data_IF_469693224126
#
_entry.id   IF_469693224126
#
_cell.length_a   1.000
_cell.length_b   1.000
_cell.length_c   1.000
_cell.angle_alpha   90.00
_cell.angle_beta   90.00
_cell.angle_gamma   90.00
#
_symmetry.space_group_name_H-M   'P 1'
#
loop_
_entity.id
_entity.type
_entity.pdbx_description
1 polymer ?
#
# COMPACT_ATOMS: atom_id res chain seq x y z
N UNK A 1 -54.55 36.90 33.55
CA UNK A 1 -56.30 36.13 33.27
C UNK A 1 -55.99 35.22 32.91
N UNK A 2 -56.57 33.98 33.46
CA UNK A 2 -56.26 32.84 32.76
C UNK A 2 -58.69 32.24 33.34
N UNK A 3 -59.07 31.55 32.56
CA UNK A 3 -58.93 30.08 32.22
C UNK A 3 -59.41 29.71 31.30
N UNK A 4 -59.49 28.02 31.36
CA UNK A 4 -60.68 27.14 31.71
C UNK A 4 -60.35 25.79 30.91
N UNK A 5 -59.79 24.77 31.34
CA UNK A 5 -60.45 23.56 31.25
C UNK A 5 -61.39 22.94 30.19
N UNK A 6 -61.17 21.94 29.83
CA UNK A 6 -61.98 21.12 29.13
C UNK A 6 -61.53 19.52 29.18
N UNK A 7 -62.11 18.77 29.94
CA UNK A 7 -62.14 16.90 30.02
C UNK A 7 -62.75 16.40 29.01
N UNK A 8 -62.10 15.83 28.15
CA UNK A 8 -64.29 14.80 27.81
C UNK A 8 -63.10 13.13 27.12
N UNK A 9 -63.24 12.23 27.71
CA UNK A 9 -64.14 10.94 27.92
C UNK A 9 -63.76 10.43 26.77
N UNK A 10 -63.12 9.36 27.65
CA UNK A 10 -63.24 7.64 26.33
C UNK A 10 -63.92 7.31 25.87
N UNK A 11 -64.15 6.25 24.24
CA UNK A 11 -65.17 5.51 23.98
C UNK A 11 -64.05 4.45 23.94
N UNK A 12 -64.19 3.28 24.24
CA UNK A 12 -64.05 1.67 23.86
C UNK A 12 -64.90 1.56 22.37
N UNK A 13 -64.07 0.95 21.80
CA UNK A 13 -63.91 0.24 20.36
C UNK A 13 -63.70 -1.02 20.52
N UNK A 14 -63.91 -2.20 21.15
CA UNK A 14 -63.38 -3.48 20.20
C UNK A 14 -63.53 -3.80 19.27
N UNK A 15 -62.56 -4.26 18.75
CA UNK A 15 -62.60 -4.78 16.94
C UNK A 15 -62.47 -6.59 17.59
N UNK A 16 -63.17 -6.99 16.42
CA UNK A 16 -62.82 -8.41 16.81
C UNK A 16 -61.82 -9.56 16.21
N UNK A 17 -61.17 -10.09 16.59
CA UNK A 17 -60.38 -10.99 16.63
C UNK A 17 -60.17 -11.95 14.57
N UNK A 18 -58.92 -11.47 14.06
CA UNK A 18 -58.60 -11.80 12.40
C UNK A 18 -58.03 -13.41 12.84
N UNK A 19 -58.40 -14.46 12.32
CA UNK A 19 -57.82 -15.63 12.51
C UNK A 19 -56.21 -15.80 11.65
N UNK A 20 -55.56 -16.30 11.99
CA UNK A 20 -53.98 -16.79 11.31
C UNK A 20 -53.85 -17.44 10.79
N UNK A 21 -53.89 -17.79 9.07
CA UNK A 21 -53.45 -18.56 8.90
C UNK A 21 -51.88 -18.96 8.34
N UNK A 22 -51.14 -19.80 8.45
CA UNK A 22 -49.66 -19.96 8.34
C UNK A 22 -49.22 -19.79 7.01
N UNK A 23 -48.44 -18.88 6.98
CA UNK A 23 -47.68 -18.78 5.51
C UNK A 23 -46.38 -19.42 6.00
N UNK A 24 -45.87 -20.81 5.16
CA UNK A 24 -44.90 -20.83 5.28
C UNK A 24 -43.93 -20.02 3.91
N UNK A 25 -43.12 -19.71 4.61
CA UNK A 25 -41.60 -18.69 4.64
C UNK A 25 -41.19 -19.86 4.27
N UNK A 26 -40.21 -19.62 3.25
CA UNK A 26 -39.23 -20.57 3.11
C UNK A 26 -37.67 -20.00 3.19
N UNK A 27 -37.16 -19.99 4.84
CA UNK A 27 -36.31 -18.93 5.09
C UNK A 27 -35.11 -19.94 3.98
N UNK A 28 -34.64 -18.92 2.87
CA UNK A 28 -33.28 -19.36 2.38
C UNK A 28 -32.02 -19.50 3.62
N UNK A 29 -31.66 -20.09 4.12
CA UNK A 29 -30.40 -19.98 4.77
C UNK A 29 -29.47 -19.85 4.13
N UNK A 30 -29.38 -18.29 4.34
CA UNK A 30 -27.52 -17.77 3.88
C UNK A 30 -25.93 -18.40 4.42
N UNK A 31 -25.74 -19.15 3.69
CA UNK A 31 -24.71 -19.54 3.98
C UNK A 31 -23.36 -18.74 4.39
N UNK A 32 -23.63 -18.54 6.03
CA UNK A 32 -22.26 -17.86 6.52
C UNK A 32 -21.42 -18.90 6.34
N UNK A 33 -20.72 -19.25 5.68
CA UNK A 33 -19.30 -19.38 5.43
C UNK A 33 -18.10 -18.53 5.80
N UNK A 34 -17.89 -18.72 7.61
CA UNK A 34 -16.64 -18.04 7.72
C UNK A 34 -15.50 -18.42 6.83
N UNK A 35 -14.71 -17.38 7.43
CA UNK A 35 -13.39 -17.68 6.92
C UNK A 35 -12.68 -18.93 6.72
N UNK A 36 -12.81 -19.84 5.24
CA UNK A 36 -12.46 -21.08 5.35
C UNK A 36 -10.60 -20.71 5.51
N UNK A 37 -10.57 -21.62 6.24
CA UNK A 37 -9.21 -22.03 7.12
C UNK A 37 -8.38 -22.19 6.31
N UNK A 38 -6.82 -22.08 5.73
CA UNK A 38 -5.73 -22.57 4.53
C UNK A 38 -6.15 -23.91 4.70
N UNK A 39 -5.95 -24.23 3.33
CA UNK A 39 -6.45 -26.20 3.30
C UNK A 39 -4.82 -26.45 3.55
N UNK A 40 -5.34 -27.96 4.38
CA UNK A 40 -4.06 -28.56 5.15
C UNK A 40 -2.48 -28.88 4.16
N UNK A 41 -2.52 -28.29 2.88
CA UNK A 41 -1.68 -28.39 1.86
C UNK A 41 -0.90 -27.11 1.10
N UNK A 42 -1.65 -25.73 1.41
CA UNK A 42 -0.79 -24.40 0.49
C UNK A 42 0.05 -24.54 0.68
N UNK A 43 0.96 -23.91 0.30
CA UNK A 43 2.13 -23.71 -0.24
C UNK A 43 2.41 -23.04 1.15
N UNK A 44 3.89 -22.87 1.85
CA UNK A 44 4.36 -22.12 2.60
C UNK A 44 5.93 -21.48 2.03
N UNK A 45 5.90 -19.80 2.57
CA UNK A 45 6.96 -18.91 2.81
C UNK A 45 7.79 -19.93 3.02
N UNK A 46 9.44 -19.76 2.77
CA UNK A 46 10.85 -19.76 3.35
C UNK A 46 10.57 -19.14 5.06
N UNK A 47 11.34 -19.56 5.71
CA UNK A 47 11.68 -18.67 7.29
C UNK A 47 11.63 -17.05 6.78
N UNK A 48 11.32 -16.45 7.28
CA UNK A 48 11.41 -15.32 7.21
C UNK A 48 11.33 -14.51 5.99
N UNK A 49 10.82 -15.34 5.05
CA UNK A 49 9.92 -14.96 3.81
C UNK A 49 8.27 -14.78 3.64
N UNK A 50 7.71 -14.35 2.21
CA UNK A 50 6.45 -14.46 2.03
C UNK A 50 6.60 -14.52 0.53
N UNK A 51 5.22 -14.82 0.07
CA UNK A 51 5.07 -14.69 -1.48
C UNK A 51 4.48 -13.54 -1.94
N UNK A 52 5.05 -13.27 -3.04
CA UNK A 52 4.66 -12.12 -4.35
C UNK A 52 3.56 -12.96 -4.94
N UNK A 53 2.78 -12.09 -5.45
CA UNK A 53 1.45 -12.55 -6.47
C UNK A 53 1.63 -11.57 -7.67
N UNK A 54 0.78 -12.35 -8.81
CA UNK A 54 0.49 -11.48 -9.59
C UNK A 54 1.62 -11.50 -10.76
N UNK A 55 0.87 -11.33 -11.83
CA UNK A 55 2.11 -11.33 -13.35
C UNK A 55 3.27 -10.40 -13.17
N UNK A 56 2.51 -9.21 -12.78
CA UNK A 56 3.83 -8.04 -12.95
C UNK A 56 4.91 -7.88 -11.49
N UNK A 57 4.30 -8.19 -10.81
CA UNK A 57 4.86 -8.36 -9.03
C UNK A 57 6.12 -9.61 -9.33
N UNK A 58 5.82 -10.21 -9.79
CA UNK A 58 6.81 -11.87 -10.07
C UNK A 58 7.32 -11.94 -10.86
N UNK A 59 7.37 -10.99 -12.37
CA UNK A 59 8.25 -10.74 -13.11
C UNK A 59 9.10 -9.69 -12.82
N UNK A 60 8.64 -8.31 -12.00
CA UNK A 60 9.42 -7.42 -11.08
C UNK A 60 10.72 -8.00 -10.54
N UNK A 61 10.15 -9.13 -9.45
CA UNK A 61 11.16 -10.00 -8.50
C UNK A 61 11.72 -10.59 -9.70
N UNK A 62 11.45 -11.77 -10.51
CA UNK A 62 12.42 -11.83 -11.12
C UNK A 62 13.75 -11.69 -11.72
N UNK A 63 13.27 -10.23 -12.68
CA UNK A 63 13.96 -9.69 -13.14
C UNK A 63 15.09 -8.86 -12.17
N UNK A 64 14.81 -8.87 -10.93
CA UNK A 64 15.46 -7.82 -9.74
C UNK A 64 16.84 -8.85 -9.58
N UNK A 65 18.09 -8.77 -9.67
CA UNK A 65 19.39 -9.66 -9.27
C UNK A 65 19.55 -9.76 -7.58
N UNK A 66 18.65 -9.17 -6.75
CA UNK A 66 18.83 -8.59 -5.69
C UNK A 66 18.06 -9.70 -4.98
N UNK A 67 16.56 -9.86 -5.68
CA UNK A 67 15.85 -10.77 -4.94
C UNK A 67 15.71 -11.89 -4.67
N UNK A 68 16.37 -12.95 -3.21
CA UNK A 68 16.17 -13.99 -3.69
C UNK A 68 15.06 -14.60 -3.85
N UNK A 69 15.12 -16.02 -4.70
CA UNK A 69 13.62 -16.68 -4.98
C UNK A 69 13.93 -18.27 -4.25
N UNK A 70 12.74 -18.59 -3.71
CA UNK A 70 13.39 -19.71 -2.67
C UNK A 70 12.16 -20.81 -4.10
N UNK A 71 11.52 -19.99 -4.48
CA UNK A 71 10.37 -21.44 -5.17
C UNK A 71 9.08 -20.32 -6.17
N UNK A 72 8.80 -20.93 -7.26
CA UNK A 72 8.05 -20.44 -8.47
C UNK A 72 6.86 -21.59 -8.29
N UNK A 73 5.73 -20.91 -8.69
CA UNK A 73 4.39 -21.65 -8.36
C UNK A 73 4.03 -20.94 -10.30
N UNK A 74 3.31 -21.86 -10.50
CA UNK A 74 1.93 -21.21 -11.82
C UNK A 74 1.67 -22.34 -12.13
N UNK A 75 0.09 -21.91 -12.65
CA UNK A 75 -0.95 -22.78 -13.12
C UNK A 75 -0.77 -23.12 -14.37
N UNK A 76 -1.36 -24.05 -15.09
CA UNK A 76 -0.81 -25.11 -16.17
C UNK A 76 -0.89 -23.81 -17.40
N UNK A 77 -1.75 -23.04 -17.23
CA UNK A 77 -1.95 -22.07 -18.19
C UNK A 77 -1.01 -20.82 -18.32
N UNK A 78 -0.31 -20.32 -17.34
CA UNK A 78 0.71 -19.60 -17.08
C UNK A 78 2.41 -20.33 -16.30
N UNK A 79 1.90 -21.28 -16.63
CA UNK A 79 3.49 -21.71 -16.89
C UNK A 79 4.68 -21.38 -17.97
N UNK A 80 3.75 -21.58 -19.15
CA UNK A 80 5.09 -21.44 -20.24
C UNK A 80 5.15 -20.35 -20.09
N UNK A 81 4.24 -19.16 -19.80
CA UNK A 81 4.71 -17.85 -19.93
C UNK A 81 5.87 -17.35 -19.06
N UNK A 82 5.31 -17.47 -18.02
CA UNK A 82 6.33 -17.93 -16.73
C UNK A 82 8.01 -18.04 -17.11
N UNK A 83 8.43 -19.69 -17.93
CA UNK A 83 8.90 -20.15 -18.31
C UNK A 83 9.82 -19.17 -19.55
N UNK A 84 9.13 -18.59 -20.41
CA UNK A 84 9.53 -17.59 -21.07
C UNK A 84 10.32 -16.37 -20.42
N UNK A 85 9.87 -15.67 -19.55
CA UNK A 85 10.16 -15.04 -19.16
C UNK A 85 11.61 -14.91 -18.20
N UNK A 86 11.43 -16.00 -17.73
CA UNK A 86 12.82 -16.33 -16.89
C UNK A 86 13.95 -16.60 -18.13
N UNK A 87 13.47 -17.19 -19.18
CA UNK A 87 14.66 -17.34 -20.28
C UNK A 87 14.85 -15.62 -21.00
N UNK A 88 14.17 -14.77 -20.86
CA UNK A 88 14.46 -13.67 -21.20
C UNK A 88 15.54 -13.04 -20.79
N UNK A 89 15.61 -13.28 -19.46
CA UNK A 89 16.58 -12.90 -18.42
C UNK A 89 18.09 -12.86 -18.82
N UNK A 90 19.02 -11.81 -18.48
CA UNK A 90 20.33 -12.94 -18.33
C UNK A 90 20.67 -14.07 -17.80
N UNK A 91 22.01 -14.77 -18.49
CA UNK A 91 21.57 -15.98 -17.83
C UNK A 91 23.00 -16.41 -16.19
N UNK A 92 23.13 -15.19 -16.14
CA UNK A 92 23.44 -14.95 -15.07
C UNK A 92 22.59 -15.08 -13.69
N UNK A 93 21.64 -14.01 -14.08
CA UNK A 93 20.14 -14.04 -13.37
C UNK A 93 19.33 -15.44 -13.21
N UNK A 94 18.89 -16.18 -14.57
CA UNK A 94 18.07 -17.44 -15.11
C UNK A 94 18.84 -18.52 -14.45
N UNK A 95 19.68 -18.62 -14.26
CA UNK A 95 20.46 -19.64 -13.75
C UNK A 95 20.43 -19.85 -12.26
N UNK A 96 20.12 -18.56 -11.29
CA UNK A 96 20.05 -18.44 -9.43
C UNK A 96 18.16 -18.86 -9.70
N UNK A 97 17.86 -18.88 -10.65
CA UNK A 97 16.01 -19.31 -10.14
C UNK A 97 15.76 -20.25 -10.72
N UNK A 98 14.98 -20.75 -9.12
CA UNK A 98 14.42 -22.50 -9.20
C UNK A 98 13.35 -22.12 -10.55
N UNK A 99 13.21 -23.80 -10.69
CA UNK A 99 12.45 -24.59 -11.78
C UNK A 99 10.92 -24.21 -11.46
N UNK A 100 10.40 -24.19 -12.25
CA UNK A 100 8.91 -23.63 -12.23
C UNK A 100 7.78 -24.72 -11.73
N UNK A 101 7.30 -24.79 -10.44
CA UNK A 101 6.49 -25.98 -10.04
C UNK A 101 5.03 -25.37 -10.25
N UNK A 102 4.29 -26.43 -11.29
CA UNK A 102 2.84 -26.18 -11.86
C UNK A 102 1.96 -27.17 -10.79
N UNK A 103 1.10 -26.31 -10.47
CA UNK A 103 0.39 -26.85 -9.79
C UNK A 103 -1.50 -26.25 -9.91
N UNK A 104 -1.76 -26.88 -9.31
CA UNK A 104 -3.82 -26.14 -9.09
C UNK A 104 -4.06 -25.09 -8.84
N UNK A 105 -4.83 -24.62 -9.27
CA UNK A 105 -5.36 -22.74 -8.82
C UNK A 105 -5.43 -22.55 -7.51
N UNK A 106 -6.75 -23.78 -6.84
CA UNK A 106 -6.77 -23.63 -5.69
C UNK A 106 -5.76 -23.56 -4.57
N UNK A 107 -4.34 -24.32 -4.79
CA UNK A 107 -3.64 -24.22 -4.05
C UNK A 107 -3.29 -23.39 -4.11
N UNK A 108 -2.92 -22.27 -4.92
CA UNK A 108 -2.60 -20.58 -4.67
C UNK A 108 -3.50 -19.85 -4.11
N UNK A 109 -5.16 -19.96 -4.40
CA UNK A 109 -6.43 -19.37 -3.46
C UNK A 109 -5.93 -18.87 -2.22
N UNK A 110 -4.93 -20.16 -1.68
CA UNK A 110 -4.66 -20.07 0.20
C UNK A 110 -3.48 -19.40 0.11
N UNK A 111 -2.80 -18.86 -0.07
CA UNK A 111 -1.25 -18.19 0.11
C UNK A 111 -1.67 -16.96 0.80
N UNK A 112 -3.09 -16.34 1.04
CA UNK A 112 -2.76 -14.90 1.27
C UNK A 112 -2.89 -15.49 3.27
N UNK A 113 -2.36 -14.53 3.67
CA UNK A 113 -2.41 -14.53 5.38
C UNK A 113 -3.80 -14.50 6.11
N UNK A 114 -4.66 -13.57 5.25
CA UNK A 114 -6.15 -12.99 5.43
C UNK A 114 -6.88 -13.83 5.12
N UNK A 115 -6.71 -15.34 4.39
CA UNK A 115 -7.83 -16.01 4.01
C UNK A 115 -8.57 -15.58 2.88
N UNK A 116 -8.15 -14.25 2.46
CA UNK A 116 -8.92 -13.66 0.98
C UNK A 116 -8.59 -14.35 -0.38
N UNK A 117 -8.86 -14.70 -1.08
CA UNK A 117 -8.66 -15.22 -2.80
C UNK A 117 -8.13 -14.51 -2.87
N UNK A 118 -6.12 -14.67 -3.24
CA UNK A 118 -5.58 -14.08 -3.54
C UNK A 118 -5.68 -14.06 -5.42
N UNK A 119 -5.59 -12.78 -5.72
CA UNK A 119 -5.58 -12.62 -7.37
C UNK A 119 -4.25 -12.61 -7.70
N UNK A 120 -3.85 -13.91 -7.66
CA UNK A 120 -2.51 -14.28 -8.31
C UNK A 120 -2.48 -14.20 -9.65
N UNK A 121 -3.14 -14.40 -10.74
CA UNK A 121 -3.42 -14.37 -11.83
C UNK A 121 -2.57 -15.34 -12.30
N UNK A 122 -2.65 -17.06 -11.56
CA UNK A 122 -2.00 -17.71 -12.11
C UNK A 122 -0.15 -17.90 -11.76
N UNK A 123 0.18 -16.69 -11.36
CA UNK A 123 1.79 -16.71 -10.76
C UNK A 123 1.81 -16.76 -9.67
N UNK A 124 2.74 -17.07 -8.46
CA UNK A 124 3.49 -16.70 -7.33
C UNK A 124 5.00 -17.18 -7.33
N UNK A 125 5.40 -16.51 -6.60
CA UNK A 125 6.72 -16.68 -6.28
C UNK A 125 7.19 -16.59 -4.60
N UNK A 126 7.47 -17.48 -4.31
CA UNK A 126 8.05 -17.62 -2.85
C UNK A 126 9.67 -17.05 -2.28
N UNK A 127 9.64 -15.61 -1.95
CA UNK A 127 10.80 -15.00 -1.83
C UNK A 127 11.32 -14.67 0.09
N UNK A 128 12.70 -14.46 -0.18
CA UNK A 128 12.68 -13.11 1.16
C UNK A 128 12.86 -12.11 0.60
N UNK A 129 12.76 -10.83 1.64
CA UNK A 129 13.23 -9.60 1.78
C UNK A 129 13.86 -9.22 1.11
N UNK A 130 13.99 -7.95 0.42
CA UNK A 130 14.94 -7.50 0.34
C UNK A 130 16.19 -6.66 1.33
N UNK A 131 17.39 -6.52 1.17
CA UNK A 131 18.20 -5.91 1.92
C UNK A 131 17.87 -4.22 2.01
N UNK A 132 17.32 -3.36 3.09
CA UNK A 132 17.59 -2.48 3.01
C UNK A 132 18.59 -1.19 2.84
N UNK A 133 19.01 -0.12 1.91
CA UNK A 133 20.07 0.30 1.83
C UNK A 133 20.21 1.56 3.42
N UNK A 134 21.16 1.59 3.75
CA UNK A 134 20.97 2.97 4.26
C UNK A 134 20.78 4.21 3.77
N UNK A 135 20.66 5.27 4.72
CA UNK A 135 20.39 6.48 4.30
C UNK A 135 21.41 7.18 3.58
N UNK A 136 22.52 6.73 4.08
CA UNK A 136 23.49 7.74 3.67
C UNK A 136 24.29 7.24 2.32
N UNK A 137 23.87 5.81 1.98
CA UNK A 137 24.25 5.38 0.54
C UNK A 137 23.13 6.10 -0.03
N UNK A 138 22.02 5.95 -0.19
CA UNK A 138 21.13 7.21 -0.83
C UNK A 138 21.63 8.15 -0.97
N UNK A 139 21.97 9.26 -0.36
CA UNK A 139 22.37 10.26 -0.13
C UNK A 139 23.48 10.27 -1.32
N UNK A 140 24.43 9.63 -0.87
CA UNK A 140 25.80 9.28 -1.76
C UNK A 140 25.61 9.12 -3.21
N UNK A 141 24.24 8.74 -3.54
CA UNK A 141 24.08 8.37 -5.31
C UNK A 141 23.24 9.78 -5.40
N UNK A 142 23.13 10.67 -4.71
CA UNK A 142 22.63 12.00 -4.93
C UNK A 142 22.96 12.74 -5.75
N UNK A 143 23.43 12.66 -7.01
CA UNK A 143 24.31 13.04 -8.41
C UNK A 143 23.55 14.72 -8.03
N UNK A 144 24.00 15.40 -9.55
CA UNK A 144 23.90 17.02 -9.29
C UNK A 144 22.22 17.26 -10.36
N UNK A 145 21.65 15.56 -10.85
CA UNK A 145 20.03 15.36 -11.23
C UNK A 145 19.62 16.02 -10.11
N UNK A 146 17.86 16.43 -11.05
CA UNK A 146 16.57 16.15 -9.67
C UNK A 146 16.55 15.32 -9.08
N UNK A 147 16.51 15.40 -7.87
CA UNK A 147 16.65 14.14 -6.48
C UNK A 147 15.15 14.29 -5.48
N UNK A 148 14.45 12.94 -5.70
CA UNK A 148 12.87 12.91 -5.06
C UNK A 148 12.94 12.08 -4.20
N UNK A 149 12.81 12.11 -2.82
CA UNK A 149 12.47 11.09 -2.03
C UNK A 149 11.03 11.34 -1.20
N UNK A 150 10.48 10.44 -0.71
CA UNK A 150 9.37 10.52 0.27
C UNK A 150 9.90 10.00 1.44
N UNK A 151 9.27 10.42 2.32
CA UNK A 151 9.31 9.96 3.70
C UNK A 151 7.51 9.76 4.26
N UNK A 152 7.66 8.72 4.61
CA UNK A 152 6.25 7.91 5.66
C UNK A 152 6.00 7.64 6.76
N UNK A 153 5.45 8.95 7.46
CA UNK A 153 5.44 9.24 8.85
C UNK A 153 4.03 8.45 9.46
N UNK A 154 4.45 7.08 10.12
CA UNK A 154 3.22 6.41 10.53
C UNK A 154 2.77 6.17 9.44
N UNK A 155 2.79 5.33 8.38
CA UNK A 155 2.03 4.62 7.73
C UNK A 155 1.95 2.90 7.76
N UNK A 156 1.18 2.74 8.48
CA UNK A 156 0.79 1.03 8.29
C UNK A 156 0.35 0.33 7.23
N UNK A 157 0.07 0.94 7.19
CA UNK A 157 -1.31 -0.32 6.07
C UNK A 157 -0.40 -0.18 4.49
N UNK A 158 -0.04 -1.53 4.31
CA UNK A 158 0.78 -1.79 3.18
C UNK A 158 0.13 -1.55 1.68
N UNK A 159 -1.56 -1.57 1.47
CA UNK A 159 -2.00 -1.13 0.47
C UNK A 159 -1.45 0.37 0.22
N UNK A 160 -1.94 1.25 0.56
CA UNK A 160 -1.14 2.55 0.71
C UNK A 160 -0.12 2.71 0.68
N UNK A 161 1.10 1.81 1.39
CA UNK A 161 2.13 2.27 0.85
C UNK A 161 2.79 1.50 -0.24
N UNK A 162 1.92 0.41 -0.56
CA UNK A 162 2.56 0.26 -2.11
C UNK A 162 2.02 0.99 -3.38
N UNK A 163 0.73 1.50 -3.06
CA UNK A 163 0.05 2.48 -4.04
C UNK A 163 0.85 3.87 -4.27
N UNK A 164 1.50 4.06 -2.97
CA UNK A 164 2.83 5.36 -2.71
C UNK A 164 3.68 4.71 -3.73
N UNK A 165 4.22 3.78 -4.08
CA UNK A 165 6.04 2.70 -4.06
C UNK A 165 4.93 2.80 -5.27
N UNK A 166 4.01 2.79 -6.27
CA UNK A 166 4.30 3.00 -7.84
C UNK A 166 4.17 4.47 -8.12
N UNK A 167 2.95 4.70 -7.08
CA UNK A 167 3.66 6.17 -7.96
C UNK A 167 4.85 6.93 -7.76
N UNK A 168 5.47 6.48 -6.72
CA UNK A 168 6.87 7.04 -6.62
C UNK A 168 8.08 6.26 -7.88
N UNK A 169 7.58 5.01 -8.84
CA UNK A 169 8.54 4.73 -9.62
C UNK A 169 8.14 5.48 -10.98
N UNK A 170 6.78 5.57 -11.26
CA UNK A 170 6.19 5.93 -12.16
C UNK A 170 6.93 7.91 -12.39
N UNK A 171 7.02 8.69 -10.78
CA UNK A 171 7.21 9.83 -10.80
C UNK A 171 9.26 9.84 -11.26
N UNK A 172 9.45 9.01 -10.66
CA UNK A 172 11.12 8.69 -10.63
C UNK A 172 11.46 9.31 -9.10
N UNK A 173 11.04 8.64 -7.99
CA UNK A 173 11.28 8.84 -7.13
C UNK A 173 12.78 7.99 -6.69
N UNK A 174 13.43 8.37 -6.04
CA UNK A 174 15.30 7.96 -5.78
C UNK A 174 14.64 6.53 -4.82
N UNK A 175 14.30 6.89 -3.69
CA UNK A 175 13.65 6.04 -2.30
C UNK A 175 12.42 6.45 -1.74
N UNK A 176 12.14 5.64 -1.17
CA UNK A 176 10.89 5.83 0.39
C UNK A 176 11.75 5.69 1.54
N UNK A 177 12.04 6.49 2.36
CA UNK A 177 12.37 6.49 4.03
C UNK A 177 10.96 6.18 5.16
N UNK A 178 11.15 4.82 5.70
CA UNK A 178 9.97 5.26 6.86
C UNK A 178 10.89 4.60 8.10
N UNK A 179 9.76 4.86 9.04
CA UNK A 179 10.80 4.14 10.31
C UNK A 179 10.75 2.88 10.32
N UNK A 180 11.59 1.88 10.90
CA UNK A 180 11.70 0.77 11.64
C UNK A 180 10.07 0.32 12.26
N UNK A 181 9.67 0.89 13.38
CA UNK A 181 8.13 0.84 13.80
C UNK A 181 7.42 1.43 12.91
N UNK A 182 6.16 0.78 13.24
CA UNK A 182 4.81 1.55 12.40
C UNK A 182 4.93 1.67 11.15
N UNK A 183 5.89 0.83 10.45
CA UNK A 183 5.63 0.81 8.97
C UNK A 183 5.47 -0.36 8.96
N UNK A 184 4.79 -1.10 7.14
CA UNK A 184 4.92 -2.63 7.12
C UNK A 184 6.18 -3.20 6.70
N UNK A 185 6.19 -4.25 7.27
CA UNK A 185 7.45 -5.17 6.43
C UNK A 185 7.03 -5.45 5.16
N UNK A 186 8.02 -6.05 4.04
CA UNK A 186 7.97 -6.39 3.03
C UNK A 186 6.74 -7.73 3.10
N UNK A 187 5.78 -7.79 2.48
CA UNK A 187 4.80 -8.55 1.96
C UNK A 187 3.99 -8.68 0.75
N UNK A 188 3.48 -9.46 0.71
CA UNK A 188 2.73 -10.34 -0.86
C UNK A 188 1.62 -9.02 -1.18
N UNK A 189 0.48 -8.37 0.28
CA UNK A 189 0.12 -7.49 -0.34
C UNK A 189 0.53 -5.74 -0.71
N UNK A 190 1.24 -5.69 -0.34
CA UNK A 190 2.78 -4.34 -0.41
C UNK A 190 3.07 -5.13 -1.81
N UNK A 191 3.58 -6.06 -1.98
CA UNK A 191 4.54 -6.34 -3.50
C UNK A 191 3.50 -6.23 -4.54
N UNK A 192 2.14 -6.86 -4.51
CA UNK A 192 0.88 -6.84 -5.07
C UNK A 192 0.45 -5.12 -5.15
N UNK A 193 0.12 -4.59 -4.61
CA UNK A 193 -0.18 -3.18 -4.79
C UNK A 193 0.75 -2.22 -5.20
N UNK A 194 1.88 -2.27 -4.91
CA UNK A 194 2.93 -2.05 -5.77
C UNK A 194 2.98 -2.19 -7.11
N UNK A 195 2.59 -3.33 -7.82
CA UNK A 195 2.65 -3.78 -9.03
C UNK A 195 4.17 -3.49 -9.84
N UNK A 196 5.11 -4.42 -8.94
CA UNK A 196 6.85 -4.52 -9.33
C UNK A 196 7.38 -3.64 -8.83
N UNK A 197 6.68 -2.22 -8.38
CA UNK A 197 7.55 -1.16 -7.81
C UNK A 197 8.89 -1.48 -6.76
N UNK A 198 8.16 -2.58 -5.73
CA UNK A 198 8.81 -2.66 -4.96
C UNK A 198 10.42 -3.27 -5.03
N UNK A 199 10.57 -3.40 -6.22
CA UNK A 199 11.74 -4.27 -7.03
C UNK A 199 12.62 -3.06 -7.63
N UNK A 200 12.17 -1.95 -7.66
CA UNK A 200 12.24 -0.81 -8.02
C UNK A 200 12.80 0.76 -7.36
N UNK A 201 12.36 0.84 -6.34
CA UNK A 201 11.93 1.52 -5.16
C UNK A 201 12.65 1.15 -4.15
N UNK A 202 13.87 1.95 -3.34
CA UNK A 202 14.48 0.72 -2.42
C UNK A 202 13.21 1.73 -1.15
N UNK A 203 13.30 0.82 -0.07
CA UNK A 203 12.46 1.34 1.11
C UNK A 203 13.55 1.24 1.94
N UNK A 204 14.14 2.59 2.38
CA UNK A 204 14.79 2.72 3.71
C UNK A 204 14.06 2.77 4.71
N UNK A 205 15.17 1.90 6.16
CA UNK A 205 14.11 1.82 7.26
C UNK A 205 15.48 3.05 8.57
N UNK A 206 14.91 3.70 8.99
CA UNK A 206 15.22 4.45 9.83
C UNK A 206 14.73 4.57 11.57
N UNK A 207 15.75 5.14 12.36
CA UNK A 207 15.23 4.72 13.88
C UNK A 207 14.17 6.35 14.31
N UNK A 208 14.78 7.23 13.20
CA UNK A 208 13.85 8.44 13.85
C UNK A 208 14.08 9.13 12.88
N UNK A 209 12.68 9.49 12.44
CA UNK A 209 12.44 10.56 11.18
C UNK A 209 12.66 11.77 11.57
N UNK A 210 12.86 12.51 12.49
CA UNK A 210 13.06 13.64 12.82
C UNK A 210 14.83 13.81 12.22
N UNK A 211 15.50 13.09 12.61
CA UNK A 211 17.02 12.56 12.37
C UNK A 211 17.40 12.88 11.09
N UNK A 212 16.16 11.67 10.18
CA UNK A 212 16.43 11.72 8.91
C UNK A 212 16.22 12.91 8.01
N UNK A 213 15.23 13.74 8.51
CA UNK A 213 15.02 14.88 8.01
C UNK A 213 16.47 16.00 7.90
N UNK A 214 16.83 16.14 8.94
CA UNK A 214 18.32 17.07 8.99
C UNK A 214 19.12 16.41 8.47
N UNK A 215 19.34 15.10 8.45
CA UNK A 215 20.36 14.58 7.29
C UNK A 215 20.32 15.25 5.70
N UNK A 216 18.56 15.05 5.44
CA UNK A 216 18.47 15.33 4.16
C UNK A 216 19.00 16.92 3.99
N UNK A 217 18.79 17.91 4.85
CA UNK A 217 18.45 19.04 4.45
C UNK A 217 20.08 19.44 5.32
N UNK A 218 21.04 18.79 5.95
CA UNK A 218 22.32 19.15 5.57
C UNK A 218 23.12 18.42 4.18
N UNK A 219 22.78 18.09 3.12
CA UNK A 219 22.71 17.32 1.70
C UNK A 219 21.52 18.44 1.06
N UNK A 220 21.66 19.43 1.20
CA UNK A 220 21.04 20.59 0.39
C UNK A 220 19.44 19.75 -0.25
N UNK A 221 18.97 18.79 0.35
CA UNK A 221 17.25 18.36 0.16
C UNK A 221 16.09 19.24 0.98
N UNK A 222 15.53 20.16 0.40
CA UNK A 222 14.05 20.64 0.45
C UNK A 222 13.60 19.67 1.14
N UNK A 223 12.72 19.78 2.09
CA UNK A 223 11.88 18.64 3.21
C UNK A 223 10.80 19.39 2.98
N UNK A 224 9.72 19.11 2.35
CA UNK A 224 8.02 19.88 2.46
C UNK A 224 6.96 18.45 2.77
N UNK A 225 6.53 18.79 3.81
CA UNK A 225 5.29 18.24 4.52
C UNK A 225 3.81 18.24 4.64
N UNK A 226 3.24 17.16 3.88
CA UNK A 226 1.76 17.07 3.42
C UNK A 226 0.81 17.72 4.79
N UNK A 227 0.33 18.66 4.31
CA UNK A 227 -0.91 18.67 5.65
C UNK A 227 -1.63 19.96 5.31
N UNK A 228 -2.77 19.57 5.46
CA UNK A 228 -3.93 20.56 5.12
C UNK A 228 -4.48 21.64 4.98
N UNK A 229 -3.31 22.05 6.16
CA UNK A 229 -3.09 23.74 7.04
C UNK A 229 -1.88 24.11 6.01
N UNK A 230 -1.73 23.26 5.36
CA UNK A 230 0.04 24.12 4.70
C UNK A 230 -0.20 25.49 4.41
N UNK A 231 0.86 26.67 4.63
CA UNK A 231 0.72 27.80 3.74
C UNK A 231 1.22 27.54 2.29
N UNK A 232 1.94 26.78 1.40
CA UNK A 232 2.07 26.69 -0.17
C UNK A 232 1.14 25.33 -0.51
N UNK A 233 0.51 26.10 -1.35
CA UNK A 233 0.35 25.47 -2.10
C UNK A 233 1.23 23.95 -2.99
N UNK A 234 0.60 22.57 -3.35
CA UNK A 234 1.29 22.16 -3.73
C UNK A 234 1.78 21.88 -5.34
N UNK A 235 1.65 23.13 -5.64
CA UNK A 235 2.45 23.40 -7.34
C UNK A 235 3.70 23.92 -7.20
N UNK A 236 3.70 24.42 -5.89
CA UNK A 236 5.14 25.34 -5.39
C UNK A 236 6.19 23.98 -5.17
N UNK A 237 5.96 23.07 -4.61
CA UNK A 237 6.94 21.65 -5.44
C UNK A 237 7.70 21.88 -6.67
N UNK A 238 7.30 21.92 -7.04
CA UNK A 238 8.21 22.40 -8.85
C UNK A 238 9.32 23.10 -8.79
N UNK A 239 9.67 23.88 -7.98
CA UNK A 239 10.35 24.86 -7.66
C UNK A 239 11.80 24.13 -7.00
N UNK A 240 11.51 22.47 -6.85
CA UNK A 240 12.19 22.52 -5.58
C UNK A 240 12.80 20.54 -6.21
N UNK A 241 14.23 21.41 -7.00
CA UNK A 241 14.99 19.77 -7.67
C UNK A 241 15.84 18.90 -6.82
N UNK A 242 15.43 19.28 -5.65
CA UNK A 242 16.18 18.56 -4.48
C UNK A 242 15.16 18.29 -3.64
N UNK A 243 13.98 17.58 -3.71
CA UNK A 243 12.90 17.51 -2.63
C UNK A 243 12.63 16.14 -2.13
N UNK A 244 12.34 16.21 -0.60
CA UNK A 244 11.56 14.97 0.14
C UNK A 244 10.44 15.95 0.55
N UNK A 245 9.36 14.93 0.01
CA UNK A 245 8.19 14.86 0.81
C UNK A 245 7.50 14.22 1.97
N UNK A 246 7.35 14.93 2.25
CA UNK A 246 6.85 14.04 4.01
C UNK A 246 5.27 13.27 3.76
N UNK A 247 4.56 12.36 3.82
CA UNK A 247 3.19 12.31 4.01
C UNK A 247 3.21 11.41 5.21
N UNK A 248 1.95 12.16 5.79
CA UNK A 248 1.62 11.49 7.51
C UNK A 248 0.46 10.41 7.13
N UNK A 249 0.58 10.19 8.43
CA UNK A 249 -0.70 8.92 8.81
C UNK A 249 -1.96 9.26 7.99
N UNK A 250 -3.32 8.69 7.91
CA UNK A 250 -4.85 8.94 7.84
C UNK A 250 -5.03 9.04 9.03
N UNK A 251 -5.80 10.29 8.79
CA UNK A 251 -6.17 11.41 10.01
C UNK A 251 -5.45 12.12 10.74
N UNK A 252 -4.52 11.39 11.70
CA UNK A 252 -3.86 12.54 12.37
C UNK A 252 -2.74 13.22 11.91
N UNK A 253 -2.41 12.97 10.58
CA UNK A 253 -1.63 13.49 9.66
C UNK A 253 -0.29 13.46 9.89
N UNK A 254 0.53 14.66 9.99
CA UNK A 254 1.93 14.61 10.23
C UNK A 254 1.67 14.31 11.92
N UNK A 255 2.99 13.71 12.43
CA UNK A 255 3.47 14.09 14.04
C UNK A 255 3.67 15.48 14.25
N UNK A 256 4.03 15.72 15.42
CA UNK A 256 4.31 17.60 15.42
C UNK A 256 5.70 17.86 15.15
N UNK A 257 6.47 16.91 15.59
CA UNK A 257 8.28 16.79 15.28
C UNK A 257 8.56 16.36 13.75
N UNK A 258 7.76 15.86 13.33
CA UNK A 258 8.08 15.77 12.15
C UNK A 258 7.64 17.03 11.69
N UNK A 259 6.47 17.57 11.62
CA UNK A 259 5.90 18.89 11.66
C UNK A 259 7.06 19.73 11.34
N UNK A 260 7.67 20.14 12.72
CA UNK A 260 8.34 21.19 13.02
C UNK A 260 9.79 20.83 12.17
N UNK A 261 10.22 19.87 11.69
CA UNK A 261 11.44 19.87 11.11
C UNK A 261 11.32 20.05 9.54
N UNK A 262 10.56 19.82 8.82
CA UNK A 262 10.00 20.43 8.05
C UNK A 262 10.32 21.82 7.26
N UNK A 263 10.99 22.04 6.09
CA UNK A 263 11.34 23.29 6.06
C UNK A 263 9.76 24.40 5.43
N UNK A 264 9.11 23.32 4.96
CA UNK A 264 7.84 24.05 4.36
C UNK A 264 6.43 23.12 4.36
N UNK A 265 5.49 23.51 5.26
CA UNK A 265 4.21 22.63 4.74
C UNK A 265 3.42 23.12 3.68
N UNK A 266 2.93 22.28 2.65
CA UNK A 266 2.32 22.16 1.34
C UNK A 266 0.88 21.66 1.57
N UNK A 267 0.14 22.37 1.02
CA UNK A 267 -1.90 21.62 1.10
C UNK A 267 -2.00 21.26 -0.98
N UNK A 268 -2.63 20.17 -0.51
CA UNK A 268 -3.12 20.28 -1.73
C UNK A 268 -4.61 21.08 -1.53
N UNK A 269 -4.62 21.74 -2.39
CA UNK A 269 -6.25 22.24 -2.49
C UNK A 269 -7.16 21.36 -2.91
N UNK A 270 -8.25 21.80 -2.43
CA UNK A 270 -9.80 20.50 -2.05
C UNK A 270 -10.30 21.54 -1.88
N UNK A 271 -11.73 20.67 -2.62
CA UNK A 271 -13.20 21.31 -2.35
C UNK A 271 -13.32 21.47 -0.80
N UNK A 272 -14.26 22.35 0.18
CA UNK A 272 -14.41 22.35 1.08
C UNK A 272 -15.31 21.26 1.81
N UNK A 273 -16.06 20.66 1.11
CA UNK A 273 -17.67 19.73 1.33
C UNK A 273 -16.63 18.35 1.47
N UNK A 274 -14.93 18.05 1.17
CA UNK A 274 -14.09 17.31 1.44
C UNK A 274 -13.03 17.19 2.44
N UNK A 275 -13.53 16.27 3.32
CA UNK A 275 -12.74 16.54 4.63
C UNK A 275 -11.01 16.09 4.37
N UNK A 276 -10.94 14.96 3.11
CA UNK A 276 -9.57 14.95 3.20
C UNK A 276 -9.61 13.84 1.74
N UNK A 277 -8.05 13.69 1.29
CA UNK A 277 -7.84 12.57 0.53
C UNK A 277 -7.30 11.26 0.82
N UNK A 278 -7.51 10.21 0.41
CA UNK A 278 -6.27 8.89 0.75
C UNK A 278 -4.94 9.41 0.45
N UNK A 279 -4.16 9.03 1.32
CA UNK A 279 -2.81 9.10 1.20
C UNK A 279 -1.84 8.38 0.00
N UNK A 280 -2.09 7.99 -0.47
CA UNK A 280 -1.71 7.41 -1.80
C UNK A 280 -2.11 8.25 -2.73
N UNK A 281 -3.62 8.84 -3.02
CA UNK A 281 -3.57 10.02 -3.79
C UNK A 281 -3.25 11.42 -3.68
N UNK A 282 -2.48 11.40 -2.32
CA UNK A 282 -2.53 12.88 -2.03
C UNK A 282 -0.92 12.60 -2.62
N UNK A 283 -0.06 11.81 -2.94
CA UNK A 283 1.30 11.10 -2.72
C UNK A 283 1.35 11.46 -4.32
N UNK A 284 0.50 10.98 -4.72
CA UNK A 284 0.69 10.91 -6.14
C UNK A 284 0.28 12.30 -6.72
N UNK A 285 -0.37 13.22 -6.41
CA UNK A 285 -0.63 14.59 -6.98
C UNK A 285 0.89 15.20 -6.72
N UNK A 286 0.95 15.25 -5.42
CA UNK A 286 2.24 16.14 -4.89
C UNK A 286 3.23 15.53 -5.26
N UNK A 287 3.52 14.57 -6.16
CA UNK A 287 4.68 13.96 -7.04
C UNK A 287 4.69 14.11 -8.72
N UNK A 288 3.56 14.31 -9.19
CA UNK A 288 3.12 14.87 -10.20
C UNK A 288 3.50 16.62 -10.12
N UNK A 289 3.01 17.20 -9.34
CA UNK A 289 3.24 18.67 -9.31
C UNK A 289 4.31 19.02 -8.71
N UNK A 290 5.19 18.08 -8.31
CA UNK A 290 6.88 17.75 -8.07
C UNK A 290 7.48 17.89 -9.56
N UNK A 291 7.32 17.06 -10.27
CA UNK A 291 7.44 16.74 -11.59
C UNK A 291 7.30 17.45 -13.11
N UNK A 292 6.07 18.00 -12.77
CA UNK A 292 6.03 19.19 -14.35
C UNK A 292 6.16 20.36 -14.33
N UNK A 293 6.46 20.78 -13.52
CA UNK A 293 7.48 22.04 -13.32
C UNK A 293 9.05 22.53 -13.39
N UNK A 294 9.60 21.55 -13.80
CA UNK A 294 10.74 21.01 -13.99
C UNK A 294 11.20 21.50 -15.18
#
# INVERSE_FOLDING_TARGET
MAPKTGKMQHKDQKHPARTRSPRQGSRTEQDKRGPSKPGRNAPKPPSNGFFIWGRHAVQAALANPERRVATLYATADTGEDLRQSIAALPTSRSIDLPAVTITERQRLDGITPDGEKAVHQGMVAAVWPLDPPQLEDVLASAGTAPFRLILLDQLSDPRNVGAIMRSARAFGVTAIITTHRNAPEENGTLARTATGALEHVPLVRVVNLARAIEMLQAADITVAGLAGDGVMGVHSLAQFPRLAIVMGAEGPGLRRLTRDHCDHLVKIEIDSDADSLNVSNAAAIALYAAKTGA
#
